data_IF_829170214351
#
_entry.id   IF_829170214351
#
_cell.length_a   1.000
_cell.length_b   1.000
_cell.length_c   1.000
_cell.angle_alpha   90.00
_cell.angle_beta   90.00
_cell.angle_gamma   90.00
#
_symmetry.space_group_name_H-M   'P 1'
#
loop_
_entity.id
_entity.type
_entity.pdbx_description
1 polymer ?
#
# COMPACT_ATOMS: atom_id res chain seq x y z
N UNK A 1 12.78 4.97 4.15
CA UNK A 1 12.19 4.83 3.23
C UNK A 1 12.88 4.70 1.69
N UNK A 2 12.37 3.63 1.12
CA UNK A 2 12.72 3.33 -0.23
C UNK A 2 11.86 3.28 -1.17
N UNK A 3 12.18 3.35 -2.74
CA UNK A 3 11.85 2.70 -3.58
C UNK A 3 12.50 1.78 -4.45
N UNK A 4 11.97 0.92 -5.29
CA UNK A 4 12.82 0.54 -6.72
C UNK A 4 11.26 0.04 -7.84
N UNK A 5 12.00 0.41 -9.15
CA UNK A 5 11.35 -0.46 -10.17
C UNK A 5 11.40 -1.48 -10.60
N UNK A 6 12.87 -2.09 -9.59
CA UNK A 6 13.78 -3.32 -10.13
C UNK A 6 13.92 -4.49 -8.81
N UNK A 7 12.97 -4.02 -7.83
CA UNK A 7 13.32 -5.16 -6.84
C UNK A 7 11.84 -6.14 -7.44
N UNK A 8 12.39 -7.42 -7.42
CA UNK A 8 12.06 -8.66 -7.67
C UNK A 8 11.02 -9.18 -7.03
N UNK A 9 10.91 -8.73 -6.08
CA UNK A 9 9.65 -8.79 -4.98
C UNK A 9 10.13 -9.73 -4.23
N UNK A 10 9.17 -10.51 -3.01
CA UNK A 10 9.58 -11.20 -1.80
C UNK A 10 8.96 -12.46 -2.44
N UNK A 11 9.99 -13.47 -2.22
CA UNK A 11 9.52 -15.25 -2.22
C UNK A 11 8.49 -15.49 -1.23
N UNK A 12 8.49 -15.04 0.05
CA UNK A 12 7.59 -15.07 0.81
C UNK A 12 7.29 -17.23 1.72
N UNK A 13 8.34 -17.62 0.78
CA UNK A 13 8.73 -19.17 1.63
C UNK A 13 9.46 -19.14 1.63
N UNK A 14 11.27 -18.48 1.45
CA UNK A 14 12.45 -18.59 1.50
C UNK A 14 12.50 -17.26 2.70
N UNK A 15 12.52 -17.38 3.54
CA UNK A 15 12.99 -15.90 4.73
C UNK A 15 14.07 -15.84 4.89
N UNK A 16 14.87 -16.13 5.18
CA UNK A 16 16.32 -16.25 4.81
C UNK A 16 16.74 -15.99 3.47
N UNK A 17 16.33 -16.24 2.46
CA UNK A 17 16.49 -15.73 1.39
C UNK A 17 15.98 -14.49 0.88
N UNK A 18 14.59 -14.11 1.37
CA UNK A 18 14.06 -12.59 1.51
C UNK A 18 14.71 -11.33 2.29
N UNK A 19 15.37 -12.26 3.53
CA UNK A 19 16.21 -11.12 4.19
C UNK A 19 17.67 -10.61 3.84
N UNK A 20 18.47 -11.90 3.31
CA UNK A 20 19.70 -11.40 2.24
C UNK A 20 19.07 -10.63 1.18
N UNK A 21 18.22 -10.89 0.51
CA UNK A 21 18.02 -9.71 -0.90
C UNK A 21 17.22 -8.72 -0.30
N UNK A 22 16.95 -8.37 0.25
CA UNK A 22 16.56 -7.23 1.02
C UNK A 22 17.91 -6.24 1.20
N UNK A 23 18.60 -6.73 2.23
CA UNK A 23 19.77 -6.58 2.20
C UNK A 23 21.08 -5.79 1.32
N UNK A 24 21.01 -7.29 0.66
CA UNK A 24 21.89 -7.33 -0.48
C UNK A 24 21.28 -5.60 -2.25
N UNK A 25 20.26 -5.87 -2.07
CA UNK A 25 19.60 -5.50 -3.29
C UNK A 25 20.22 -4.00 -3.29
N UNK A 26 20.48 -3.46 -4.08
CA UNK A 26 21.15 -2.22 -4.48
C UNK A 26 20.15 -1.49 -5.35
N UNK A 27 19.27 -1.52 -5.81
CA UNK A 27 18.15 -0.66 -6.76
C UNK A 27 17.25 -0.33 -6.20
N UNK A 28 17.73 0.12 -4.79
CA UNK A 28 17.04 0.83 -3.91
C UNK A 28 17.11 2.45 -4.18
N UNK A 29 16.02 3.00 -3.99
CA UNK A 29 16.58 4.90 -3.96
C UNK A 29 15.58 5.02 -3.25
N UNK A 30 16.89 5.31 -2.23
CA UNK A 30 16.55 6.45 -1.25
C UNK A 30 15.47 7.34 -0.92
N UNK A 31 14.37 8.04 -0.64
CA UNK A 31 13.28 8.66 -0.87
C UNK A 31 12.98 9.66 0.45
N UNK A 32 13.27 8.90 1.24
CA UNK A 32 13.16 9.97 2.70
C UNK A 32 14.43 8.85 3.55
N UNK A 33 15.47 10.58 3.52
CA UNK A 33 16.61 10.10 3.74
C UNK A 33 16.70 10.08 5.70
N UNK A 34 17.12 9.07 6.25
CA UNK A 34 17.71 8.91 7.43
C UNK A 34 18.04 10.45 8.62
N UNK A 35 18.23 11.84 7.76
CA UNK A 35 19.00 12.88 8.11
C UNK A 35 17.73 14.00 8.05
N UNK A 36 16.42 13.68 7.25
CA UNK A 36 15.22 14.29 7.34
C UNK A 36 14.24 14.03 8.58
N UNK A 37 14.36 12.56 8.83
CA UNK A 37 13.22 12.45 9.93
C UNK A 37 13.30 13.10 11.27
N UNK A 38 12.22 12.94 11.72
CA UNK A 38 11.65 13.76 12.93
C UNK A 38 12.85 13.42 14.12
N UNK A 39 13.62 13.67 14.44
CA UNK A 39 14.59 13.88 15.68
C UNK A 39 14.10 14.02 17.24
N UNK A 40 13.23 14.69 17.16
CA UNK A 40 12.69 15.47 18.51
C UNK A 40 11.28 14.28 18.83
N UNK A 41 10.87 13.93 19.91
CA UNK A 41 9.94 13.38 20.42
C UNK A 41 8.50 13.66 20.16
N UNK A 42 7.53 13.10 19.57
CA UNK A 42 5.98 13.65 19.39
C UNK A 42 5.95 14.53 18.10
N UNK A 43 7.15 14.74 17.32
CA UNK A 43 7.45 15.50 15.74
C UNK A 43 6.67 15.01 15.12
N UNK A 44 6.07 15.20 14.20
CA UNK A 44 5.02 14.65 12.93
C UNK A 44 5.93 15.62 11.70
N UNK A 45 6.18 15.05 10.60
CA UNK A 45 6.60 15.92 9.38
C UNK A 45 6.48 14.95 8.18
N UNK A 46 5.94 15.88 7.29
CA UNK A 46 4.93 15.17 6.03
C UNK A 46 6.54 15.27 4.98
N UNK A 47 5.82 13.83 4.09
CA UNK A 47 6.63 14.08 2.97
C UNK A 47 5.51 13.63 2.20
N UNK A 48 6.06 14.05 0.48
CA UNK A 48 5.36 14.21 -0.70
C UNK A 48 5.94 13.73 -1.48
N UNK A 49 5.93 13.09 -2.56
CA UNK A 49 6.61 12.96 -3.81
C UNK A 49 6.08 12.59 -4.54
N UNK A 50 6.46 13.55 -6.06
CA UNK A 50 5.89 13.15 -7.69
C UNK A 50 6.40 11.76 -7.88
N UNK A 51 5.16 11.24 -8.07
CA UNK A 51 5.48 9.89 -8.87
C UNK A 51 5.52 9.94 -10.36
N UNK A 52 5.01 10.98 -11.30
CA UNK A 52 4.79 10.90 -12.95
C UNK A 52 5.60 10.53 -13.29
N UNK A 53 7.36 10.72 -13.05
CA UNK A 53 8.27 9.74 -14.05
C UNK A 53 7.96 8.18 -13.60
N UNK A 54 7.09 7.70 -12.68
CA UNK A 54 6.58 6.31 -12.54
C UNK A 54 5.69 6.23 -12.84
N UNK A 55 5.27 6.59 -13.37
CA UNK A 55 3.40 6.70 -14.30
C UNK A 55 3.38 5.42 -15.39
N UNK A 56 3.01 4.23 -14.55
CA UNK A 56 2.49 3.29 -15.36
C UNK A 56 3.65 2.08 -15.35
N UNK A 57 4.56 2.07 -14.48
CA UNK A 57 5.80 1.13 -14.38
C UNK A 57 5.36 0.64 -12.75
N UNK A 58 5.68 -0.81 -12.53
CA UNK A 58 5.61 -1.83 -11.73
C UNK A 58 6.81 -0.72 -10.65
N UNK A 59 6.47 -0.55 -9.62
CA UNK A 59 7.47 -0.30 -8.44
C UNK A 59 6.75 -0.55 -6.86
N UNK A 60 8.07 -0.99 -6.13
CA UNK A 60 8.12 -1.38 -4.77
C UNK A 60 8.52 0.08 -4.01
N UNK A 61 7.22 -0.29 -2.99
CA UNK A 61 7.84 0.58 -1.65
C UNK A 61 8.67 -0.22 -0.70
N UNK A 62 9.39 0.52 0.49
CA UNK A 62 9.82 -0.38 1.45
C UNK A 62 10.08 0.79 2.51
N UNK A 63 9.89 0.27 3.79
CA UNK A 63 10.41 1.27 4.77
C UNK A 63 11.34 -0.19 5.58
N UNK A 64 12.61 0.52 5.93
CA UNK A 64 13.24 0.00 6.61
C UNK A 64 13.42 0.53 8.33
N UNK A 65 13.28 0.08 9.22
CA UNK A 65 13.86 -0.08 10.53
C UNK A 65 15.35 -0.69 11.13
N UNK A 66 15.94 0.06 10.69
CA UNK A 66 17.30 -0.36 11.55
C UNK A 66 17.80 0.10 12.59
N UNK A 67 17.63 -0.74 13.77
CA UNK A 67 18.19 0.36 15.06
C UNK A 67 19.70 0.44 15.10
N UNK A 68 20.21 1.62 15.40
CA UNK A 68 21.72 1.90 15.24
C UNK A 68 22.29 1.71 16.62
N UNK A 69 21.57 1.69 18.03
CA UNK A 69 22.23 1.71 19.58
C UNK A 69 21.61 0.39 20.05
N UNK A 70 22.10 -0.53 20.92
CA UNK A 70 21.76 -1.40 21.56
C UNK A 70 21.64 -0.58 22.70
N UNK A 71 22.01 -0.21 23.07
CA UNK A 71 22.48 0.68 24.69
C UNK A 71 20.95 1.41 24.79
N UNK A 72 20.14 1.87 23.85
CA UNK A 72 18.94 2.60 23.67
C UNK A 72 17.74 1.92 23.64
N UNK A 73 16.91 2.70 23.91
CA UNK A 73 15.13 2.40 23.33
C UNK A 73 15.01 2.48 21.87
N UNK A 74 14.53 1.56 21.61
CA UNK A 74 13.98 1.97 19.88
C UNK A 74 12.76 2.50 20.06
N UNK A 75 12.87 3.43 19.24
CA UNK A 75 11.53 4.01 18.89
C UNK A 75 9.63 3.54 18.78
N UNK A 76 9.10 4.13 18.94
CA UNK A 76 7.93 3.93 17.80
C UNK A 76 7.84 4.79 16.82
N UNK A 77 7.89 3.87 15.83
CA UNK A 77 7.54 4.85 14.14
C UNK A 77 6.19 4.82 14.07
N UNK A 78 5.53 5.72 13.86
CA UNK A 78 4.10 6.61 13.84
C UNK A 78 4.03 6.21 12.07
N UNK A 79 3.66 6.04 11.18
CA UNK A 79 3.07 6.52 9.62
C UNK A 79 1.80 6.74 9.85
N UNK A 80 1.47 7.94 9.38
CA UNK A 80 0.15 8.82 9.74
C UNK A 80 -0.23 9.11 7.91
N UNK A 81 -1.61 8.26 7.35
CA UNK A 81 -2.00 8.80 6.14
C UNK A 81 -1.31 8.63 4.85
N UNK A 82 -0.29 7.78 4.57
CA UNK A 82 -0.11 6.90 3.76
C UNK A 82 -0.79 6.44 2.86
N UNK A 83 -0.71 6.74 1.25
CA UNK A 83 -1.47 6.85 0.13
C UNK A 83 -0.57 7.49 -1.26
N UNK A 84 -0.35 6.70 -2.13
CA UNK A 84 -0.53 7.15 -3.38
C UNK A 84 -1.86 8.34 -3.82
N UNK A 85 -1.93 9.45 -4.13
CA UNK A 85 -3.19 10.30 -4.57
C UNK A 85 -3.08 10.67 -6.37
N UNK A 86 -4.02 9.96 -7.49
CA UNK A 86 -3.83 10.14 -8.47
C UNK A 86 -4.84 11.01 -9.24
N UNK A 87 -4.44 11.93 -9.15
CA UNK A 87 -5.14 13.67 -9.67
C UNK A 87 -5.78 13.06 -11.16
N UNK A 88 -6.63 13.06 -11.30
CA UNK A 88 -7.78 13.01 -12.45
C UNK A 88 -7.62 14.45 -13.14
N UNK A 89 -7.53 14.09 -15.21
CA UNK A 89 -7.54 15.52 -15.78
C UNK A 89 -9.13 16.31 -15.38
N UNK A 90 -10.28 15.48 -14.85
CA UNK A 90 -11.03 16.92 -14.69
C UNK A 90 -10.52 17.49 -12.86
N UNK A 91 -10.06 17.49 -12.39
CA UNK A 91 -9.05 17.53 -11.02
C UNK A 91 -9.67 16.67 -10.13
N UNK A 92 -10.51 15.99 -9.97
CA UNK A 92 -11.09 14.82 -9.05
C UNK A 92 -9.79 13.64 -8.80
N UNK A 93 -9.89 13.38 -7.38
CA UNK A 93 -8.75 12.39 -7.14
C UNK A 93 -9.34 11.26 -6.67
N UNK A 94 -7.80 10.02 -6.75
CA UNK A 94 -8.37 8.60 -6.05
C UNK A 94 -7.23 8.19 -5.87
N UNK A 95 -7.24 7.93 -4.44
CA UNK A 95 -6.57 7.37 -3.18
C UNK A 95 -6.40 6.31 -3.03
N UNK A 96 -4.82 5.43 -3.29
CA UNK A 96 -4.91 4.22 -2.96
C UNK A 96 -4.58 4.27 -1.28
N UNK A 97 -4.89 4.13 -0.16
CA UNK A 97 -4.59 4.17 0.76
C UNK A 97 -3.35 2.84 1.36
N UNK A 98 -2.77 2.67 2.18
CA UNK A 98 -1.50 1.27 2.43
C UNK A 98 -1.82 0.03 2.54
N UNK A 99 -3.23 0.09 2.85
CA UNK A 99 -3.90 -1.05 2.82
C UNK A 99 -3.97 -2.07 1.86
N UNK A 100 -4.06 -1.12 0.63
CA UNK A 100 -4.47 -1.39 -0.79
C UNK A 100 -2.84 -1.90 -1.85
N UNK A 101 -1.82 -1.63 -0.76
CA UNK A 101 -0.51 -1.80 -1.20
C UNK A 101 0.43 -3.00 -1.16
N UNK A 102 -0.64 -3.73 -0.16
CA UNK A 102 0.51 -5.60 -0.30
C UNK A 102 1.28 -5.50 0.69
N UNK A 103 1.35 -4.71 1.43
CA UNK A 103 2.66 -4.28 2.69
C UNK A 103 2.61 -6.12 3.17
N UNK A 104 4.09 -6.39 3.11
CA UNK A 104 4.14 -7.74 4.16
C UNK A 104 5.70 -7.55 4.72
N UNK A 105 5.79 -7.63 6.27
CA UNK A 105 6.57 -7.74 7.06
C UNK A 105 7.82 -8.19 6.86
N UNK A 106 9.07 -8.04 7.06
CA UNK A 106 9.96 -9.20 7.08
C UNK A 106 11.01 -8.88 8.19
N UNK A 107 10.44 -9.36 9.05
CA UNK A 107 11.21 -9.27 10.70
C UNK A 107 12.20 -9.73 10.89
N UNK A 108 13.32 -9.07 10.26
CA UNK A 108 14.68 -9.69 10.47
C UNK A 108 15.06 -10.30 12.12
N UNK A 109 14.76 -9.70 12.93
CA UNK A 109 15.23 -10.21 14.12
C UNK A 109 14.91 -10.82 14.72
N UNK A 110 13.89 -11.95 13.98
CA UNK A 110 13.07 -13.11 13.91
C UNK A 110 13.63 -14.38 13.39
N UNK A 111 15.05 -13.95 12.75
CA UNK A 111 15.56 -15.29 12.04
C UNK A 111 16.63 -15.83 13.37
N UNK A 112 16.91 -15.04 14.65
CA UNK A 112 17.21 -16.14 15.78
C UNK A 112 16.81 -15.23 16.52
N UNK A 113 15.29 -16.03 17.14
CA UNK A 113 14.50 -15.64 18.40
C UNK A 113 15.11 -15.87 19.74
N UNK A 114 16.15 -16.94 19.55
CA UNK A 114 17.46 -17.23 20.37
C UNK A 114 17.89 -16.05 21.60
N UNK A 115 18.23 -14.66 20.94
CA UNK A 115 19.21 -13.70 20.86
C UNK A 115 18.00 -12.56 21.46
N UNK A 116 16.80 -12.82 21.64
CA UNK A 116 16.09 -11.72 21.77
C UNK A 116 14.77 -12.16 22.75
N UNK A 117 14.38 -11.34 23.86
CA UNK A 117 13.40 -11.35 24.67
C UNK A 117 12.16 -11.61 23.84
N UNK A 118 11.13 -12.73 23.83
CA UNK A 118 9.76 -11.91 23.15
C UNK A 118 9.26 -11.73 24.63
N UNK A 119 7.72 -10.89 23.47
CA UNK A 119 7.22 -9.66 24.65
C UNK A 119 5.89 -10.83 24.99
N UNK A 120 6.40 -10.84 26.36
CA UNK A 120 4.52 -11.82 26.83
C UNK A 120 3.36 -11.88 26.31
N UNK A 121 2.84 -10.55 26.49
CA UNK A 121 1.83 -10.31 25.42
C UNK A 121 1.23 -10.92 24.30
N UNK A 122 2.62 -11.47 23.03
CA UNK A 122 2.84 -11.83 21.96
C UNK A 122 2.10 -13.18 22.08
N UNK A 123 1.73 -13.78 23.00
CA UNK A 123 0.76 -15.50 23.37
C UNK A 123 -1.08 -14.48 23.23
N UNK A 124 -1.60 -13.37 22.95
CA UNK A 124 -2.73 -12.54 23.11
C UNK A 124 -2.88 -12.64 21.70
N UNK A 125 -2.22 -12.64 20.76
CA UNK A 125 -2.17 -12.81 19.27
C UNK A 125 -2.04 -14.35 18.67
N UNK A 126 -3.51 -14.45 18.35
CA UNK A 126 -4.02 -15.86 17.58
C UNK A 126 -2.63 -15.91 16.48
N UNK A 127 -2.56 -17.46 16.51
CA UNK A 127 -1.43 -17.87 14.95
C UNK A 127 0.21 -17.94 15.39
N UNK A 128 0.80 -17.07 16.59
CA UNK A 128 1.95 -17.23 17.18
C UNK A 128 2.32 -18.21 18.00
N UNK A 129 0.96 -18.89 18.49
CA UNK A 129 1.67 -20.33 19.51
C UNK A 129 0.59 -21.32 19.08
N UNK A 130 0.96 -22.54 18.88
CA UNK A 130 0.69 -23.96 19.03
C UNK A 130 -0.28 -23.85 20.30
N UNK A 131 -1.02 -25.10 19.56
CA UNK A 131 -2.05 -25.61 20.71
C UNK A 131 -1.25 -26.16 21.45
N UNK A 132 0.03 -26.26 22.33
CA UNK A 132 0.32 -26.43 23.38
C UNK A 132 1.43 -25.55 24.02
N UNK A 133 0.98 -24.69 23.52
CA UNK A 133 1.66 -23.12 24.00
C UNK A 133 3.45 -23.04 23.82
N UNK A 134 3.36 -23.49 22.74
CA UNK A 134 5.01 -23.79 22.13
C UNK A 134 4.92 -22.29 21.08
N UNK A 135 5.80 -21.30 20.83
CA UNK A 135 5.71 -20.34 20.04
C UNK A 135 6.35 -21.07 18.65
N UNK A 136 5.27 -20.75 17.64
CA UNK A 136 5.33 -20.78 15.95
C UNK A 136 6.60 -19.69 15.77
N UNK A 137 8.20 -20.14 15.65
CA UNK A 137 9.05 -18.82 15.26
C UNK A 137 8.97 -18.30 13.87
N UNK A 138 8.38 -19.45 12.80
CA UNK A 138 8.20 -18.77 11.67
C UNK A 138 6.62 -17.71 11.45
N UNK A 139 5.64 -17.93 11.68
CA UNK A 139 4.71 -17.05 12.13
C UNK A 139 5.10 -15.35 12.41
N UNK A 140 6.43 -15.76 13.30
CA UNK A 140 7.22 -14.13 13.23
C UNK A 140 7.52 -13.59 12.08
N UNK A 141 8.12 -14.79 10.74
CA UNK A 141 9.10 -14.29 9.65
C UNK A 141 8.23 -12.37 9.25
N UNK A 142 7.32 -12.88 8.89
CA UNK A 142 6.27 -12.24 7.65
C UNK A 142 5.22 -11.51 8.70
N UNK A 143 5.28 -11.93 9.79
CA UNK A 143 3.88 -11.78 11.03
C UNK A 143 3.45 -9.98 11.24
N UNK A 144 2.37 -9.89 11.37
CA UNK A 144 1.98 -8.83 11.90
C UNK A 144 0.95 -9.03 13.22
N UNK A 145 0.77 -7.78 13.54
CA UNK A 145 0.19 -7.72 14.79
C UNK A 145 -0.92 -7.01 15.20
N UNK A 146 -1.90 -6.78 16.05
CA UNK A 146 -3.35 -6.35 16.22
C UNK A 146 -3.57 -5.54 16.92
N UNK A 147 -2.16 -5.70 18.57
CA UNK A 147 -2.11 -5.00 20.21
C UNK A 147 -0.28 -4.29 20.07
N UNK A 148 -0.07 -3.87 21.05
CA UNK A 148 1.35 -3.47 21.16
C UNK A 148 1.97 -4.79 21.77
N UNK A 149 2.92 -4.97 20.64
CA UNK A 149 4.10 -5.77 20.46
C UNK A 149 5.48 -5.44 20.13
N UNK A 150 6.42 -5.48 21.03
CA UNK A 150 7.44 -4.84 20.57
C UNK A 150 8.24 -4.82 19.41
N UNK A 151 8.61 -4.36 18.74
CA UNK A 151 9.37 -4.15 17.30
C UNK A 151 8.45 -4.69 16.11
N UNK A 152 7.05 -5.15 16.58
CA UNK A 152 6.22 -5.91 15.67
C UNK A 152 5.46 -4.81 15.14
N UNK A 153 5.13 -4.93 13.74
CA UNK A 153 4.18 -3.98 12.66
C UNK A 153 2.82 -4.34 13.03
N UNK A 154 1.70 -3.11 13.44
CA UNK A 154 0.59 -2.99 13.31
C UNK A 154 -0.23 -2.49 12.33
N UNK A 155 -0.49 -3.14 11.37
CA UNK A 155 -1.15 -2.43 10.22
C UNK A 155 -2.60 -2.32 10.34
N UNK A 156 -3.25 -2.17 11.10
CA UNK A 156 -5.01 -2.76 11.64
C UNK A 156 -5.33 -1.62 11.16
N UNK A 157 -4.96 -0.33 11.19
CA UNK A 157 -5.73 0.73 10.82
C UNK A 157 -5.20 1.26 9.07
N UNK A 158 -4.38 0.41 8.32
CA UNK A 158 -3.69 0.83 6.72
C UNK A 158 -4.91 1.17 6.22
N UNK A 159 -5.91 0.99 6.24
CA UNK A 159 -7.31 1.39 5.76
C UNK A 159 -7.67 2.55 5.30
N UNK A 160 -7.14 4.12 6.39
CA UNK A 160 -6.83 4.85 6.53
C UNK A 160 -5.64 5.61 5.90
N UNK A 161 -4.57 4.58 6.06
CA UNK A 161 -3.14 4.58 5.63
C UNK A 161 -2.10 4.78 6.77
N UNK A 162 -2.99 4.57 7.34
CA UNK A 162 -2.34 4.62 9.23
C UNK A 162 -1.83 3.24 9.99
N UNK A 163 -0.31 3.05 10.41
CA UNK A 163 0.22 1.91 10.96
C UNK A 163 1.48 2.56 11.71
N UNK A 164 2.01 1.48 12.25
CA UNK A 164 3.16 1.29 13.33
C UNK A 164 4.27 0.40 13.21
N UNK A 165 5.49 0.99 13.53
CA UNK A 165 6.15 -0.45 14.00
C UNK A 165 6.27 -0.09 15.83
N UNK A 166 6.12 -1.01 16.47
CA UNK A 166 5.70 -0.67 18.28
C UNK A 166 7.32 -0.56 18.51
N UNK A 167 7.06 0.56 19.41
CA UNK A 167 9.34 0.19 20.27
C UNK A 167 9.35 -0.21 20.99
N UNK A 168 10.53 -0.92 21.33
CA UNK A 168 11.50 -1.64 21.70
C UNK A 168 11.68 -1.20 23.27
N UNK A 169 12.02 -1.76 24.40
CA UNK A 169 12.49 -1.04 25.90
C UNK A 169 14.09 -1.37 25.27
N UNK A 170 15.28 -0.49 26.20
CA UNK A 170 16.28 -0.43 26.68
C UNK A 170 16.57 -2.21 26.98
N UNK A 171 17.71 -2.74 26.36
CA UNK A 171 17.93 -4.36 26.82
C UNK A 171 17.64 -4.99 26.25
N UNK A 172 15.83 -5.24 25.49
CA UNK A 172 15.10 -6.47 24.71
C UNK A 172 15.27 -6.72 23.81
N UNK A 173 16.86 -6.65 23.00
CA UNK A 173 16.97 -6.71 22.13
C UNK A 173 16.37 -6.16 20.75
N UNK A 174 17.66 -5.40 19.61
CA UNK A 174 17.06 -4.99 18.43
C UNK A 174 16.50 -5.19 17.58
N UNK A 175 15.28 -4.65 17.16
CA UNK A 175 14.33 -4.87 16.27
C UNK A 175 14.52 -4.73 14.88
N UNK A 176 15.30 -4.84 14.13
CA UNK A 176 15.60 -4.75 12.55
C UNK A 176 14.35 -5.95 11.97
N UNK A 177 13.42 -4.62 11.19
CA UNK A 177 12.61 -5.12 10.63
C UNK A 177 12.33 -4.35 9.10
N UNK A 178 11.66 -4.87 7.67
CA UNK A 178 11.47 -4.00 6.86
C UNK A 178 9.88 -4.41 6.37
N UNK A 179 9.21 -3.55 6.14
CA UNK A 179 7.62 -3.57 5.42
C UNK A 179 7.49 -3.19 3.89
N UNK A 180 7.65 -4.17 3.16
CA UNK A 180 7.74 -4.12 1.36
C UNK A 180 6.15 -4.06 0.96
N UNK A 181 6.10 -3.26 -0.13
CA UNK A 181 4.95 -3.31 -0.55
C UNK A 181 4.64 -4.56 -2.11
N UNK A 182 3.60 -5.21 -2.00
CA UNK A 182 3.70 -5.55 -3.90
C UNK A 182 4.07 -4.48 -4.54
N UNK A 183 3.93 -5.09 -5.91
CA UNK A 183 4.23 -4.22 -7.17
C UNK A 183 2.91 -3.40 -7.46
N UNK A 184 3.11 -2.32 -7.17
CA UNK A 184 2.37 -1.12 -7.32
C UNK A 184 2.10 -0.76 -9.00
N UNK A 185 1.00 -0.21 -9.20
CA UNK A 185 1.13 0.24 -10.99
C UNK A 185 0.74 1.66 -10.52
N UNK A 186 0.82 2.45 -11.05
CA UNK A 186 0.61 4.29 -10.98
C UNK A 186 0.20 4.37 -11.87
N UNK A 187 -1.14 4.08 -12.20
CA UNK A 187 -1.99 4.25 -13.20
C UNK A 187 -3.64 4.10 -13.06
N UNK A 188 -4.02 3.90 -11.86
CA UNK A 188 -5.22 4.25 -11.21
C UNK A 188 -6.55 5.00 -12.26
N UNK A 189 -7.10 4.59 -12.60
CA UNK A 189 -8.10 5.87 -13.28
C UNK A 189 -9.50 5.23 -13.21
N UNK A 190 -10.34 6.56 -12.77
CA UNK A 190 -11.80 6.10 -12.40
C UNK A 190 -12.11 5.52 -14.05
N UNK A 191 -13.21 4.38 -13.82
CA UNK A 191 -13.45 3.87 -15.13
C UNK A 191 -14.68 4.95 -15.67
N UNK A 192 -14.69 5.32 -16.88
CA UNK A 192 -15.84 6.24 -17.28
C UNK A 192 -17.43 5.86 -16.67
N UNK A 193 -18.24 6.27 -16.16
CA UNK A 193 -19.63 6.08 -15.28
C UNK A 193 -20.42 6.58 -16.52
N UNK A 194 -21.08 5.42 -17.37
CA UNK A 194 -21.87 5.86 -18.54
C UNK A 194 -23.23 6.33 -17.42
N UNK A 195 -24.29 7.42 -18.13
CA UNK A 195 -24.77 8.64 -17.58
C UNK A 195 -26.25 7.13 -18.17
N UNK A 196 -27.13 6.70 -17.38
CA UNK A 196 -28.57 6.25 -18.07
C UNK A 196 -29.37 7.05 -18.71
N UNK A 197 -29.82 7.29 -19.65
CA UNK A 197 -30.18 8.43 -21.10
C UNK A 197 -31.82 7.51 -20.99
N UNK A 198 -31.63 6.55 -20.81
CA UNK A 198 -33.35 5.83 -21.24
C UNK A 198 -33.80 4.32 -20.25
N UNK A 199 -34.91 4.28 -19.62
CA UNK A 199 -35.11 2.95 -19.04
C UNK A 199 -36.75 2.77 -19.92
N UNK A 200 -37.11 1.36 -19.48
CA UNK A 200 -38.31 0.96 -20.00
C UNK A 200 -39.80 1.98 -19.43
N UNK A 201 -39.21 2.53 -18.72
CA UNK A 201 -40.77 3.61 -17.97
C UNK A 201 -40.47 5.29 -18.76
N UNK A 202 -39.77 5.46 -19.20
CA UNK A 202 -39.46 7.00 -20.01
C UNK A 202 -39.15 7.04 -21.42
N UNK A 203 -40.09 7.66 -22.49
CA UNK A 203 -40.05 7.39 -23.75
C UNK A 203 -38.83 8.84 -23.49
N UNK A 204 -37.83 8.45 -24.32
CA UNK A 204 -36.36 8.91 -24.66
C UNK A 204 -36.58 9.21 -26.09
N UNK A 205 -36.50 10.62 -27.09
CA UNK A 205 -36.59 10.61 -28.21
C UNK A 205 -35.06 11.16 -28.17
N UNK A 206 -34.29 12.39 -27.70
CA UNK A 206 -33.29 12.86 -28.17
C UNK A 206 -32.46 12.94 -26.72
N UNK A 207 -31.21 12.75 -27.10
CA UNK A 207 -30.40 13.46 -25.79
C UNK A 207 -29.16 14.68 -26.66
N UNK A 208 -28.98 15.89 -25.31
CA UNK A 208 -28.24 17.10 -25.83
C UNK A 208 -27.20 17.23 -24.94
N UNK A 209 -26.08 17.33 -25.11
CA UNK A 209 -24.68 17.59 -23.76
C UNK A 209 -23.70 18.42 -24.70
N UNK A 210 -23.65 19.18 -24.13
CA UNK A 210 -22.89 21.57 -24.53
C UNK A 210 -21.38 20.68 -23.83
N UNK A 211 -20.68 20.91 -24.50
CA UNK A 211 -19.03 20.71 -24.11
C UNK A 211 -18.81 22.35 -24.09
N UNK A 212 -18.47 22.17 -23.00
CA UNK A 212 -17.80 23.88 -22.62
C UNK A 212 -16.40 24.09 -22.44
N UNK A 213 -15.48 23.67 -22.86
CA UNK A 213 -14.25 23.57 -23.47
C UNK A 213 -13.81 23.02 -24.16
N UNK A 214 -12.90 24.05 -25.06
CA UNK A 214 -12.07 23.75 -26.72
C UNK A 214 -11.50 22.21 -26.31
N UNK A 215 -11.66 21.35 -27.23
CA UNK A 215 -11.07 20.09 -27.04
C UNK A 215 -11.50 18.83 -27.63
N UNK A 216 -10.87 17.80 -28.04
CA UNK A 216 -11.32 16.56 -28.61
C UNK A 216 -11.30 15.68 -27.79
N UNK A 217 -13.14 15.25 -27.71
CA UNK A 217 -13.79 14.42 -27.23
C UNK A 217 -14.52 13.24 -27.78
N UNK A 218 -14.47 12.17 -27.08
CA UNK A 218 -15.24 10.68 -27.33
C UNK A 218 -16.05 10.86 -26.58
N UNK A 219 -17.33 10.44 -27.40
CA UNK A 219 -18.58 10.22 -26.71
C UNK A 219 -18.66 8.58 -27.29
N UNK A 220 -18.91 7.97 -25.99
CA UNK A 220 -19.38 6.58 -26.66
C UNK A 220 -20.86 6.48 -25.76
N UNK A 221 -21.94 5.90 -26.79
CA UNK A 221 -22.98 5.39 -26.45
C UNK A 221 -23.28 3.72 -26.26
N UNK A 222 -23.40 3.41 -24.77
CA UNK A 222 -24.23 1.85 -24.88
C UNK A 222 -25.93 1.65 -25.00
N UNK A 223 -26.04 1.10 -25.64
CA UNK A 223 -27.38 0.88 -26.58
C UNK A 223 -27.75 -0.40 -26.08
N UNK A 224 -28.52 -1.14 -25.37
CA UNK A 224 -28.87 -2.79 -25.18
C UNK A 224 -30.76 -2.55 -25.16
N UNK A 225 -31.00 -3.78 -25.96
CA UNK A 225 -32.42 -4.03 -25.77
C UNK A 225 -32.49 -5.55 -25.69
N UNK A 226 -32.82 -5.32 -24.04
CA UNK A 226 -32.96 -7.34 -23.49
C UNK A 226 -34.38 -7.60 -23.15
N UNK A 227 -34.70 -8.64 -23.72
CA UNK A 227 -36.15 -9.59 -23.28
C UNK A 227 -35.63 -11.07 -22.48
N UNK A 228 -36.95 -11.50 -22.29
CA UNK A 228 -36.54 -13.03 -21.54
C UNK A 228 -35.97 -14.10 -22.84
N UNK A 229 -35.89 -13.31 -24.16
CA UNK A 229 -35.88 -14.07 -25.37
C UNK A 229 -34.59 -14.20 -26.47
N UNK A 230 -34.29 -12.73 -26.22
CA UNK A 230 -33.27 -11.70 -27.19
C UNK A 230 -32.56 -10.91 -26.30
N UNK A 231 -31.52 -11.04 -26.34
CA UNK A 231 -30.85 -9.38 -26.09
C UNK A 231 -29.57 -9.42 -27.34
N UNK A 232 -29.76 -8.36 -27.43
CA UNK A 232 -28.42 -7.36 -28.52
C UNK A 232 -28.87 -6.27 -27.94
N UNK A 233 -27.16 -5.95 -28.21
CA UNK A 233 -26.40 -5.03 -27.69
C UNK A 233 -25.66 -4.09 -28.95
N UNK A 234 -25.17 -2.64 -28.65
CA UNK A 234 -24.19 -1.89 -29.72
C UNK A 234 -23.66 -0.94 -28.98
N UNK A 235 -22.50 -0.66 -29.19
CA UNK A 235 -21.56 0.51 -28.65
C UNK A 235 -21.34 1.39 -30.26
N UNK A 236 -21.77 2.97 -29.95
CA UNK A 236 -21.68 3.85 -30.51
C UNK A 236 -20.51 4.54 -30.16
N UNK A 237 -19.19 4.70 -30.95
CA UNK A 237 -18.15 5.69 -30.34
C UNK A 237 -18.62 7.08 -31.56
N UNK A 238 -18.54 8.53 -30.67
CA UNK A 238 -18.52 9.60 -32.21
C UNK A 238 -17.41 10.18 -31.50
N UNK A 239 -16.62 11.14 -32.39
CA UNK A 239 -15.28 12.14 -31.89
C UNK A 239 -15.86 13.52 -32.36
N UNK A 240 -15.84 14.21 -31.17
CA UNK A 240 -16.47 15.57 -31.40
C UNK A 240 -15.43 16.60 -31.19
N UNK A 241 -15.21 17.62 -32.24
CA UNK A 241 -14.46 18.37 -32.00
C UNK A 241 -14.82 20.03 -31.45
N UNK A 242 -14.32 20.85 -30.83
CA UNK A 242 -14.81 21.90 -30.18
C UNK A 242 -13.57 23.03 -30.17
N UNK A 243 -14.36 23.53 -30.94
CA UNK A 243 -13.00 24.53 -31.72
C UNK A 243 -13.37 26.28 -30.97
#
# INVERSE_FOLDING_TARGET
MYMSEEFPGLYKDDFPGDCQLLTDFAGWTEWVKQEELPVAANKTVSYEMDMMSHFGKNITLAIHVHPHDASKQQPRLNFNKVKITNVLTNGSTVDLYASGMGFTPVNVWSSDVSSVEIDPNLSKNNGYYDSSNNLIESALWYGTVTNNIWGMWNLSNATTGSFYVHSVAQGKGLRESWLVSDYLVINACSPDTGVALKNMTNRFSSYEYTYNEVGTYRATFYVSNENYKHSESKRINMVINVK
#
